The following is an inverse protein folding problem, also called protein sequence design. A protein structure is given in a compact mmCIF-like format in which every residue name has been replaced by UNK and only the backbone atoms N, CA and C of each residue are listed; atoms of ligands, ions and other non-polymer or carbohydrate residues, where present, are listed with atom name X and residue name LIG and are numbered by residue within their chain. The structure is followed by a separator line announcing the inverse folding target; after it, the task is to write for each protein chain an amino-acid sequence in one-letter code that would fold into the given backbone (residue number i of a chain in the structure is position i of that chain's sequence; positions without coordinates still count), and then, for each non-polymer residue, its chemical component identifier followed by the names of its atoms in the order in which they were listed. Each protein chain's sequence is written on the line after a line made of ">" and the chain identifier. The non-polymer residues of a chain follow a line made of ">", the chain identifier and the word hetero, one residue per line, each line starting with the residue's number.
data_IF_979973117964
#
_entry.id   IF_979973117964
#
_cell.length_a   1.000
_cell.length_b   1.000
_cell.length_c   1.000
_cell.angle_alpha   90.00
_cell.angle_beta   90.00
_cell.angle_gamma   90.00
#
_symmetry.space_group_name_H-M   'P 1'
#
loop_
_entity.id
_entity.type
_entity.pdbx_description
1 polymer ?
#
# COMPACT_ATOMS: atom_id res chain seq x y z
N UNK A 1 9.19 -4.07 6.46
CA UNK A 1 9.30 -4.30 5.00
C UNK A 1 9.20 -3.26 3.65
N UNK A 2 9.83 -3.21 3.00
CA UNK A 2 9.42 -2.23 1.74
C UNK A 2 8.61 -2.69 1.19
N UNK A 3 7.89 -1.06 0.42
CA UNK A 3 6.80 -1.80 -0.58
C UNK A 3 7.43 -0.53 -1.94
N UNK A 4 7.18 -1.13 -3.02
CA UNK A 4 7.42 0.35 -3.95
C UNK A 4 5.99 0.83 -3.75
N UNK A 5 5.77 2.28 -4.07
CA UNK A 5 5.07 3.26 -4.02
C UNK A 5 3.85 2.72 -4.71
N UNK A 6 4.17 2.23 -6.12
CA UNK A 6 3.62 2.23 -7.27
C UNK A 6 2.64 1.01 -6.95
N UNK A 7 2.77 0.15 -6.37
CA UNK A 7 1.67 -1.25 -5.77
C UNK A 7 0.99 -0.75 -4.62
N UNK A 8 0.99 0.31 -3.68
CA UNK A 8 0.16 0.74 -3.00
C UNK A 8 -0.33 1.61 -3.51
N UNK A 9 -0.37 2.22 -4.78
CA UNK A 9 -0.99 3.31 -5.02
C UNK A 9 -2.03 2.64 -6.52
N UNK A 10 -1.62 1.97 -6.54
CA UNK A 10 -2.51 0.91 -7.75
C UNK A 10 -3.28 -0.10 -6.93
N UNK A 11 -2.93 -0.56 -5.58
CA UNK A 11 -4.36 -0.85 -4.64
C UNK A 11 -4.90 -0.30 -3.80
N UNK A 12 -5.03 1.27 -3.82
CA UNK A 12 -5.70 2.31 -3.69
C UNK A 12 -6.40 2.68 -5.19
N UNK A 13 -6.12 2.80 -6.00
CA UNK A 13 -6.86 2.72 -7.02
C UNK A 13 -7.85 2.14 -7.20
N UNK A 14 -7.60 0.34 -7.06
CA UNK A 14 -8.20 -0.61 -7.38
C UNK A 14 -9.67 -0.41 -6.28
N UNK A 15 -9.50 0.08 -5.11
CA UNK A 15 -9.85 0.18 -4.07
C UNK A 15 -10.82 1.28 -3.76
N UNK A 16 -10.40 2.54 -4.17
CA UNK A 16 -10.73 3.97 -3.86
C UNK A 16 -11.04 4.40 -4.63
N UNK A 17 -10.36 4.47 -5.47
CA UNK A 17 -10.54 5.70 -7.15
C UNK A 17 -9.54 6.10 -7.28
N UNK A 18 -9.57 6.91 -8.50
CA UNK A 18 -7.91 7.19 -8.77
C UNK A 18 -7.91 8.51 -7.90
N UNK A 19 -8.75 9.48 -7.59
CA UNK A 19 -8.33 10.86 -6.59
C UNK A 19 -7.89 10.35 -5.34
N UNK A 20 -8.26 9.16 -5.03
CA UNK A 20 -7.28 8.68 -3.30
C UNK A 20 -5.84 8.47 -4.13
N UNK A 21 -5.97 7.68 -5.13
CA UNK A 21 -4.41 7.10 -5.33
C UNK A 21 -3.66 8.14 -5.87
N UNK A 22 -4.15 9.48 -6.58
CA UNK A 22 -3.04 10.02 -6.80
C UNK A 22 -2.73 11.03 -5.10
N UNK A 23 -3.53 11.12 -4.15
CA UNK A 23 -3.43 11.49 -3.13
C UNK A 23 -2.39 11.32 -2.71
N UNK A 24 -1.98 9.31 -2.55
CA UNK A 24 -1.38 8.99 -2.21
C UNK A 24 -0.01 8.88 -2.68
N UNK A 25 -0.26 8.82 -4.06
CA UNK A 25 1.24 8.89 -4.79
C UNK A 25 1.70 10.51 -4.64
N UNK A 26 1.14 11.33 -4.21
CA UNK A 26 1.39 12.62 -3.64
C UNK A 26 2.39 12.49 -2.31
N UNK A 27 1.58 11.52 -1.52
CA UNK A 27 1.96 11.72 0.02
C UNK A 27 3.16 10.43 0.29
N UNK A 28 3.28 9.70 -0.25
CA UNK A 28 3.78 8.38 0.07
C UNK A 28 5.47 8.02 -0.07
N UNK A 29 6.14 7.79 0.28
CA UNK A 29 7.56 7.81 -0.29
C UNK A 29 7.72 6.75 -1.54
N UNK A 30 8.83 7.26 -2.38
CA UNK A 30 9.03 5.72 -3.23
C UNK A 30 9.23 4.30 -2.82
N UNK A 31 9.99 4.20 -1.56
CA UNK A 31 9.51 2.99 -0.97
C UNK A 31 8.94 3.27 0.10
N UNK A 32 7.62 2.33 0.53
CA UNK A 32 6.59 2.93 2.01
C UNK A 32 7.12 1.23 2.28
N UNK A 33 7.66 1.69 4.01
CA UNK A 33 7.89 0.45 5.21
C UNK A 33 6.77 0.21 5.82
N UNK A 34 5.86 -0.88 5.32
CA UNK A 34 5.04 -1.48 6.13
C UNK A 34 4.73 -1.19 8.15
N UNK A 35 6.16 -1.27 8.68
CA UNK A 35 6.36 -0.54 9.90
C UNK A 35 6.01 0.43 10.34
N UNK A 36 7.25 1.50 9.66
CA UNK A 36 7.12 2.43 9.83
C UNK A 36 6.13 3.60 9.10
N UNK A 37 5.19 3.14 8.10
CA UNK A 37 4.86 3.77 7.34
C UNK A 37 3.36 3.47 7.56
N UNK A 38 2.59 2.64 8.89
CA UNK A 38 1.86 1.98 9.34
C UNK A 38 0.66 3.17 9.54
N UNK A 39 0.69 4.67 10.31
CA UNK A 39 -0.25 5.56 10.10
C UNK A 39 -0.13 6.01 8.71
N UNK A 40 0.18 6.08 7.93
CA UNK A 40 0.02 6.60 6.91
C UNK A 40 -0.94 5.44 6.12
N UNK A 41 -0.50 4.37 6.04
CA UNK A 41 -1.30 3.13 5.16
C UNK A 41 -2.95 2.77 6.03
N UNK A 42 -2.93 3.16 7.26
CA UNK A 42 -3.87 3.02 8.08
C UNK A 42 -4.95 4.57 7.56
N UNK A 43 -4.42 5.53 7.38
CA UNK A 43 -4.59 6.70 7.13
C UNK A 43 -5.92 6.84 5.60
N UNK A 44 -5.04 5.77 4.60
CA UNK A 44 -5.62 5.50 3.47
C UNK A 44 -6.68 4.38 3.35
N UNK A 45 -7.09 3.40 4.30
CA UNK A 45 -7.40 2.19 4.67
C UNK A 45 -6.61 0.98 4.61
N UNK A 46 -5.26 1.13 4.34
CA UNK A 46 -4.94 -0.01 4.30
C UNK A 46 -4.26 -0.62 4.97
N UNK A 47 -4.80 -2.02 5.24
CA UNK A 47 -4.37 -3.12 6.21
C UNK A 47 -2.31 -3.69 5.86
N UNK A 48 -1.13 -2.94 7.06
CA UNK A 48 -0.23 -3.66 6.44
C UNK A 48 -0.02 -5.19 6.41
N UNK A 49 -0.84 -5.70 7.13
CA UNK A 49 -0.36 -7.28 6.87
C UNK A 49 -1.22 -7.65 5.75
N UNK A 50 -2.07 -7.12 4.66
CA UNK A 50 -2.21 -7.19 3.78
C UNK A 50 -1.31 -7.17 2.71
N UNK A 51 -0.85 -6.01 2.65
CA UNK A 51 0.59 -5.30 1.99
C UNK A 51 1.59 -6.37 2.25
N UNK A 52 2.16 -6.89 3.03
CA UNK A 52 2.90 -7.87 3.09
C UNK A 52 2.76 -9.18 2.24
N UNK A 53 1.65 -9.42 2.18
CA UNK A 53 1.01 -10.71 1.32
C UNK A 53 1.03 -10.28 0.33
N UNK A 54 1.19 -8.95 -0.27
CA UNK A 54 0.99 -8.57 -1.97
C UNK A 54 2.81 -8.52 -2.10
N UNK A 55 3.35 -7.99 -1.06
CA UNK A 55 4.61 -7.91 -1.45
C UNK A 55 5.44 -9.48 -1.83
N UNK A 56 5.01 -10.14 -0.40
CA UNK A 56 5.51 -11.42 -0.46
C UNK A 56 5.29 -12.49 -1.68
N UNK A 57 4.56 -11.74 -1.98
CA UNK A 57 3.43 -13.00 -3.03
C UNK A 57 3.07 -14.05 -3.16
N UNK A 58 2.81 -14.05 -1.71
CA UNK A 58 1.89 -15.06 -0.96
C UNK A 58 0.99 -15.45 -1.61
N UNK A 59 0.81 -17.01 -1.99
CA UNK A 59 -0.51 -16.95 -2.84
C UNK A 59 -1.30 -17.55 -1.68
N UNK A 60 -1.31 -17.70 -0.77
CA UNK A 60 -1.40 -18.36 -0.01
C UNK A 60 -2.53 -19.42 -0.25
N UNK A 61 -2.41 -19.53 -0.45
CA UNK A 61 -2.53 -20.91 -1.14
C UNK A 61 -3.21 -21.55 -0.72
N UNK A 62 -3.71 -21.48 -0.96
CA UNK A 62 -4.20 -22.14 -0.47
C UNK A 62 -4.91 -22.67 -0.18
#
# INVERSE_FOLDING_TARGET
>A
MEIPKAMIVERIRAQQGAEKANEADGELPDKVDTEEDTELLQKYGLDPAQLTDIAGGNPAVG
#
